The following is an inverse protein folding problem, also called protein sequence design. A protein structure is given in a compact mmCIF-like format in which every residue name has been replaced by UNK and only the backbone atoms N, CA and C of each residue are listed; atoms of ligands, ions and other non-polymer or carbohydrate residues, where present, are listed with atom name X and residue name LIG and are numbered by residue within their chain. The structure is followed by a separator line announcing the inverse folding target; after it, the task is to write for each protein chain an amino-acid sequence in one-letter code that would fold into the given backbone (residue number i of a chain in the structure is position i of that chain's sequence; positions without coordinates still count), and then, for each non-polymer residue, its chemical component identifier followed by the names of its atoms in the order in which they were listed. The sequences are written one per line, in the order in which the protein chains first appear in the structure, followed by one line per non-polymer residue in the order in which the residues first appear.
data_IF_249030050142
#
_entry.id   IF_249030050142
#
_cell.length_a   1.000
_cell.length_b   1.000
_cell.length_c   1.000
_cell.angle_alpha   90.00
_cell.angle_beta   90.00
_cell.angle_gamma   90.00
#
_symmetry.space_group_name_H-M   'P 1'
#
loop_
_entity.id
_entity.type
_entity.pdbx_description
1 polymer ?
#
# COMPACT_ATOMS: atom_id res chain seq x y z
N UNK A 1 6.57 30.39 47.15
CA UNK A 1 7.33 30.58 48.32
C UNK A 1 7.93 29.79 48.18
N UNK A 2 9.94 29.99 48.60
CA UNK A 2 10.56 29.08 48.31
C UNK A 2 11.59 29.29 47.93
N UNK A 3 12.94 30.50 48.47
CA UNK A 3 14.02 30.68 47.82
C UNK A 3 14.99 29.47 48.51
N UNK A 4 15.29 28.80 48.20
CA UNK A 4 16.72 28.11 48.10
C UNK A 4 17.76 28.52 48.67
N UNK A 5 18.76 29.07 49.53
CA UNK A 5 20.24 29.58 49.27
C UNK A 5 20.97 28.64 49.03
N UNK A 6 21.94 28.47 47.88
CA UNK A 6 22.97 27.58 47.69
C UNK A 6 23.80 27.99 48.85
N UNK A 7 23.94 27.41 50.02
CA UNK A 7 25.06 27.33 50.96
C UNK A 7 26.83 26.98 50.51
N UNK A 8 27.36 28.25 49.97
CA UNK A 8 28.86 27.73 49.87
C UNK A 8 29.22 27.56 50.97
N UNK A 9 30.04 25.97 50.40
CA UNK A 9 30.57 25.32 51.36
C UNK A 9 32.07 25.76 51.52
N UNK A 10 32.25 26.08 52.70
CA UNK A 10 33.72 26.99 53.19
C UNK A 10 34.95 25.81 53.32
N UNK A 11 34.46 24.73 52.91
CA UNK A 11 35.47 23.49 53.29
C UNK A 11 36.63 23.29 52.00
N UNK A 12 36.69 24.02 50.73
CA UNK A 12 37.97 24.31 49.84
C UNK A 12 39.01 24.98 50.09
N UNK A 13 38.77 25.91 51.12
CA UNK A 13 39.74 27.30 51.00
C UNK A 13 40.83 26.72 51.66
N UNK A 14 41.13 25.93 52.81
CA UNK A 14 41.80 25.31 53.47
C UNK A 14 42.31 24.35 53.15
N UNK A 15 41.97 23.57 51.86
CA UNK A 15 43.07 22.30 51.30
C UNK A 15 43.92 22.74 50.52
N UNK A 16 43.92 24.14 49.95
CA UNK A 16 44.84 24.62 49.04
C UNK A 16 45.99 25.16 49.63
N UNK A 17 46.49 25.38 50.78
CA UNK A 17 46.95 26.10 51.76
C UNK A 17 48.65 25.27 52.05
N UNK A 18 48.23 24.01 51.93
CA UNK A 18 49.37 23.11 52.17
C UNK A 18 50.08 22.33 51.29
N UNK A 19 49.90 23.19 50.14
CA UNK A 19 50.95 21.97 49.23
C UNK A 19 51.16 23.14 48.43
N UNK A 20 52.73 23.73 48.72
CA UNK A 20 53.55 24.31 48.29
C UNK A 20 53.30 25.89 47.40
N UNK A 21 52.79 26.73 48.39
CA UNK A 21 51.88 28.00 48.68
C UNK A 21 52.77 28.84 47.06
N UNK A 22 52.20 29.50 46.50
CA UNK A 22 52.65 30.38 45.55
C UNK A 22 52.68 31.59 46.61
N UNK A 23 53.49 32.47 46.79
CA UNK A 23 53.49 33.87 47.79
C UNK A 23 52.13 34.82 47.55
N UNK A 24 51.33 35.00 48.46
CA UNK A 24 50.14 35.66 47.80
C UNK A 24 50.61 36.60 46.63
N UNK A 25 51.92 37.64 46.90
CA UNK A 25 52.30 38.57 45.69
C UNK A 25 52.48 37.68 44.18
N UNK A 26 52.49 36.76 44.59
CA UNK A 26 52.95 36.40 43.02
C UNK A 26 51.75 35.55 42.30
N UNK A 27 50.10 35.55 43.40
CA UNK A 27 48.94 35.14 42.89
C UNK A 27 48.68 36.61 42.28
N UNK A 28 48.85 37.69 43.26
CA UNK A 28 48.51 38.83 42.24
C UNK A 28 49.06 39.29 41.43
N UNK A 29 50.37 39.01 40.95
CA UNK A 29 51.39 39.69 40.17
C UNK A 29 50.63 38.73 38.75
N UNK A 30 50.46 37.34 39.14
CA UNK A 30 49.92 36.79 37.89
C UNK A 30 48.36 36.86 37.52
N UNK A 31 47.23 37.34 38.17
CA UNK A 31 46.40 37.95 38.11
C UNK A 31 46.35 39.37 37.39
N UNK A 32 47.41 40.00 37.28
CA UNK A 32 47.80 41.44 36.73
C UNK A 32 48.31 40.64 35.02
N UNK A 33 49.08 40.00 35.57
CA UNK A 33 49.81 39.29 34.35
C UNK A 33 48.44 38.79 33.74
N UNK A 34 47.57 38.18 33.86
CA UNK A 34 46.37 37.68 33.17
C UNK A 34 45.40 38.92 32.39
N UNK A 35 45.29 39.72 33.43
CA UNK A 35 44.20 41.10 33.49
C UNK A 35 45.17 41.28 31.98
N UNK A 36 46.29 42.06 31.88
CA UNK A 36 47.45 42.66 31.16
C UNK A 36 46.85 42.19 29.73
N UNK A 37 47.39 39.98 29.74
CA UNK A 37 47.23 39.83 28.38
C UNK A 37 45.58 39.58 27.55
N UNK A 38 44.76 39.86 28.80
CA UNK A 38 43.33 39.98 28.57
C UNK A 38 42.92 40.74 28.04
N UNK A 39 43.65 41.55 28.18
CA UNK A 39 43.50 43.44 27.85
C UNK A 39 43.99 43.90 26.49
N UNK A 40 45.76 43.36 26.29
CA UNK A 40 46.46 42.86 25.08
C UNK A 40 45.30 42.20 23.63
N UNK A 41 44.83 41.34 23.91
CA UNK A 41 43.82 40.14 23.33
C UNK A 41 42.98 41.35 22.29
N UNK A 42 42.37 41.94 23.50
CA UNK A 42 41.24 43.14 23.29
C UNK A 42 41.38 44.16 22.44
N UNK A 43 42.52 44.94 22.56
CA UNK A 43 42.94 45.48 21.39
C UNK A 43 44.19 44.97 20.00
N UNK A 44 44.17 43.44 20.13
CA UNK A 44 44.58 43.07 18.62
C UNK A 44 43.28 42.66 18.38
N UNK A 45 42.03 43.08 17.42
CA UNK A 45 41.54 42.89 16.81
C UNK A 45 40.92 41.31 16.95
N UNK A 46 39.96 41.09 16.93
CA UNK A 46 38.82 40.00 17.19
C UNK A 46 39.42 38.95 16.10
N UNK A 47 40.31 38.01 17.07
CA UNK A 47 39.95 36.31 16.34
C UNK A 47 38.69 36.35 15.24
N UNK A 48 39.08 36.49 14.40
CA UNK A 48 37.65 36.45 13.34
C UNK A 48 37.32 35.05 13.52
N UNK A 49 35.91 34.71 14.38
CA UNK A 49 35.57 33.55 15.15
C UNK A 49 34.86 33.16 13.60
N UNK A 50 35.17 31.93 12.70
CA UNK A 50 34.39 31.59 11.59
C UNK A 50 33.12 31.69 11.31
N UNK A 51 32.69 32.90 11.22
CA UNK A 51 30.63 33.72 11.27
C UNK A 51 30.19 32.54 11.13
N UNK A 52 29.23 32.98 12.38
CA UNK A 52 28.19 32.06 12.37
C UNK A 52 27.27 31.42 10.97
N UNK A 53 27.77 31.89 10.05
CA UNK A 53 27.41 31.84 8.59
C UNK A 53 28.21 30.71 8.20
N UNK A 54 29.21 29.96 8.73
CA UNK A 54 29.83 29.19 8.36
C UNK A 54 29.21 28.16 9.17
N UNK A 55 29.04 27.79 10.12
CA UNK A 55 28.31 27.16 11.16
C UNK A 55 26.82 26.99 10.55
N UNK A 56 26.18 27.73 9.69
CA UNK A 56 24.89 27.56 8.96
C UNK A 56 24.67 26.96 8.10
N UNK A 57 26.27 27.25 7.04
CA UNK A 57 26.58 26.22 6.13
C UNK A 57 27.00 25.06 5.74
N UNK A 58 27.74 24.86 7.25
CA UNK A 58 27.88 23.22 7.63
C UNK A 58 26.58 22.81 8.28
N UNK A 59 25.92 23.29 8.66
CA UNK A 59 24.67 22.86 9.35
C UNK A 59 23.58 22.24 8.12
N UNK A 60 23.46 23.27 7.22
CA UNK A 60 22.94 23.43 6.13
C UNK A 60 23.34 21.82 5.11
N UNK A 61 24.56 21.80 5.45
CA UNK A 61 24.98 20.80 4.03
C UNK A 61 24.72 19.44 4.89
N UNK A 62 24.90 19.29 6.19
CA UNK A 62 24.73 18.27 6.65
C UNK A 62 22.96 17.64 6.81
N UNK A 63 22.38 18.27 7.08
CA UNK A 63 20.47 18.72 7.11
C UNK A 63 20.54 17.84 5.67
N UNK A 64 21.37 18.44 4.94
CA UNK A 64 20.85 18.15 3.29
C UNK A 64 21.24 16.79 3.34
N UNK A 65 22.31 16.26 3.17
CA UNK A 65 23.16 15.20 3.13
C UNK A 65 22.22 14.06 3.75
N UNK A 66 22.15 14.43 5.13
CA UNK A 66 21.06 12.94 5.82
C UNK A 66 19.29 13.09 5.49
N UNK A 67 18.97 14.30 5.35
CA UNK A 67 17.38 14.38 4.30
C UNK A 67 17.42 13.12 2.94
N UNK A 68 18.76 13.28 2.18
CA UNK A 68 18.74 12.58 0.93
C UNK A 68 18.83 10.88 1.39
N UNK A 69 20.15 10.74 2.18
CA UNK A 69 20.71 9.34 2.76
C UNK A 69 18.91 8.70 3.38
N UNK A 70 18.23 9.79 4.07
CA UNK A 70 17.12 8.85 4.90
C UNK A 70 16.15 8.41 4.08
N UNK A 71 16.15 9.82 2.75
CA UNK A 71 14.51 9.52 1.65
C UNK A 71 15.00 8.42 0.93
N UNK A 72 16.65 8.15 0.50
CA UNK A 72 17.25 6.71 -0.03
C UNK A 72 16.81 5.95 0.50
N UNK A 73 17.00 5.79 1.69
CA UNK A 73 16.30 4.54 2.96
C UNK A 73 15.08 4.01 2.76
N UNK A 74 14.36 5.54 2.63
CA UNK A 74 12.71 5.12 2.96
C UNK A 74 12.33 4.07 1.34
N UNK A 75 12.78 5.04 0.65
CA UNK A 75 12.43 4.26 -0.45
C UNK A 75 13.41 3.34 -1.15
N UNK A 76 14.24 2.68 -0.68
CA UNK A 76 14.84 1.51 -0.55
C UNK A 76 14.10 0.17 0.34
N UNK A 77 12.97 0.74 0.94
CA UNK A 77 12.08 -0.25 1.95
C UNK A 77 11.22 -0.36 1.38
N UNK A 78 10.76 1.55 1.08
CA UNK A 78 9.00 1.38 1.14
C UNK A 78 8.60 1.11 -0.39
N UNK A 79 9.45 1.13 -1.45
CA UNK A 79 9.01 0.32 -2.58
C UNK A 79 8.82 -0.72 -2.79
N UNK A 80 9.96 -1.79 -2.53
CA UNK A 80 9.71 -2.91 -3.04
C UNK A 80 8.30 -3.77 -1.99
N UNK A 81 8.03 -2.95 -0.53
CA UNK A 81 7.06 -3.16 0.49
C UNK A 81 5.69 -3.43 -0.81
N UNK A 82 5.58 -1.59 -1.19
CA UNK A 82 4.56 -1.41 -2.10
C UNK A 82 4.58 -2.41 -3.08
N UNK A 83 5.24 -2.40 -3.95
CA UNK A 83 5.24 -3.73 -4.83
C UNK A 83 4.99 -4.51 -4.59
N UNK A 84 5.42 -5.30 -3.58
CA UNK A 84 4.97 -6.65 -2.81
C UNK A 84 3.32 -6.43 -1.81
N UNK A 85 2.91 -5.83 -2.07
CA UNK A 85 1.65 -5.21 -1.77
C UNK A 85 0.82 -5.52 -2.81
N UNK A 86 1.03 -4.27 -3.98
CA UNK A 86 0.56 -4.60 -5.17
C UNK A 86 0.40 -6.16 -5.97
N UNK A 87 1.71 -6.81 -6.17
CA UNK A 87 1.49 -8.04 -6.22
C UNK A 87 0.66 -8.67 -5.59
N UNK A 88 0.62 -9.22 -4.12
CA UNK A 88 -0.66 -10.12 -3.22
C UNK A 88 -1.70 -9.16 -3.56
N UNK A 89 -2.00 -7.87 -3.52
CA UNK A 89 -3.11 -7.34 -4.04
C UNK A 89 -3.84 -8.16 -5.63
N UNK A 90 -3.23 -8.12 -6.12
CA UNK A 90 -3.26 -8.42 -7.75
C UNK A 90 -3.53 -9.83 -7.71
N UNK A 91 -2.80 -10.87 -7.05
CA UNK A 91 -2.99 -12.25 -6.91
C UNK A 91 -4.62 -12.43 -5.99
N UNK A 92 -4.74 -11.74 -5.03
CA UNK A 92 -6.06 -11.69 -4.01
C UNK A 92 -6.67 -11.58 -4.85
N UNK A 93 -7.30 -10.38 -5.48
CA UNK A 93 -8.39 -9.97 -6.60
C UNK A 93 -8.35 -10.71 -7.73
N UNK A 94 -6.98 -11.51 -8.31
CA UNK A 94 -7.09 -12.17 -9.47
C UNK A 94 -7.37 -11.21 -10.60
N UNK A 95 -6.48 -10.21 -10.15
CA UNK A 95 -6.10 -9.53 -11.63
C UNK A 95 -4.98 -10.07 -12.36
N UNK A 96 -5.20 -10.52 -13.55
CA UNK A 96 -4.37 -11.10 -14.29
C UNK A 96 -3.88 -12.56 -14.95
N UNK A 97 -4.94 -13.28 -13.99
CA UNK A 97 -5.20 -14.57 -14.48
C UNK A 97 -6.83 -15.00 -15.23
N UNK A 98 -6.50 -14.90 -16.88
CA UNK A 98 -7.49 -15.33 -17.37
C UNK A 98 -8.09 -16.87 -17.39
N UNK A 99 -9.25 -16.67 -16.24
CA UNK A 99 -9.74 -18.03 -16.38
C UNK A 99 -9.63 -18.84 -17.40
N UNK A 100 -9.59 -20.68 -16.96
CA UNK A 100 -9.38 -21.25 -17.70
C UNK A 100 -10.96 -21.83 -18.76
N UNK A 101 -10.61 -21.85 -19.63
CA UNK A 101 -12.81 -21.67 -20.53
C UNK A 101 -12.55 -22.59 -20.59
N UNK A 102 -14.02 -23.69 -20.29
CA UNK A 102 -14.30 -24.85 -20.74
C UNK A 102 -15.56 -24.36 -21.85
N UNK A 103 -15.47 -25.60 -22.98
CA UNK A 103 -16.63 -25.28 -23.86
C UNK A 103 -17.23 -26.56 -23.97
N UNK A 104 -18.31 -26.97 -23.69
CA UNK A 104 -19.43 -28.20 -23.99
C UNK A 104 -20.16 -28.16 -25.05
N UNK A 105 -20.05 -29.26 -25.94
CA UNK A 105 -20.99 -29.36 -27.21
C UNK A 105 -22.02 -30.36 -27.31
N UNK A 106 -23.25 -30.03 -27.18
CA UNK A 106 -23.94 -31.34 -27.15
C UNK A 106 -24.46 -31.83 -28.47
N UNK A 107 -24.46 -33.08 -28.66
CA UNK A 107 -24.89 -33.59 -29.92
C UNK A 107 -26.65 -33.83 -30.75
N UNK A 108 -26.74 -33.69 -31.64
CA UNK A 108 -28.29 -33.82 -31.81
C UNK A 108 -28.87 -35.16 -31.21
N UNK A 109 -29.79 -34.88 -30.87
CA UNK A 109 -30.73 -35.31 -29.75
C UNK A 109 -30.63 -35.94 -28.63
N UNK A 110 -29.50 -35.33 -28.21
CA UNK A 110 -29.26 -35.41 -26.60
C UNK A 110 -29.08 -34.33 -25.50
N UNK A 111 -29.45 -34.35 -24.26
CA UNK A 111 -29.36 -33.44 -23.62
C UNK A 111 -28.30 -33.46 -22.28
N UNK A 112 -27.43 -32.25 -21.48
CA UNK A 112 -26.84 -32.41 -21.14
C UNK A 112 -27.19 -31.18 -19.55
N UNK A 113 -26.87 -31.84 -18.70
CA UNK A 113 -26.88 -31.31 -17.51
C UNK A 113 -25.54 -30.51 -16.66
N UNK A 114 -24.82 -29.62 -16.90
CA UNK A 114 -23.71 -28.97 -16.23
C UNK A 114 -23.74 -28.33 -15.11
N UNK A 115 -23.21 -28.58 -14.01
CA UNK A 115 -22.90 -28.13 -12.68
C UNK A 115 -22.08 -26.55 -12.56
N UNK A 116 -21.85 -25.85 -12.21
CA UNK A 116 -21.35 -24.85 -12.47
C UNK A 116 -20.94 -24.85 -11.04
N UNK A 117 -19.31 -23.55 -11.13
CA UNK A 117 -18.61 -23.93 -10.12
C UNK A 117 -19.36 -22.63 -8.63
N UNK A 118 -20.49 -22.05 -9.36
CA UNK A 118 -20.90 -21.35 -8.27
C UNK A 118 -22.24 -22.18 -7.62
N UNK A 119 -22.53 -23.11 -8.11
CA UNK A 119 -23.14 -23.89 -7.74
C UNK A 119 -25.08 -23.84 -8.88
N UNK A 120 -24.63 -22.95 -9.83
CA UNK A 120 -25.95 -22.67 -10.86
C UNK A 120 -25.53 -23.75 -12.04
N UNK A 121 -26.84 -24.52 -12.54
CA UNK A 121 -27.29 -25.66 -13.01
C UNK A 121 -27.43 -25.39 -14.46
N UNK A 122 -27.23 -25.79 -15.73
CA UNK A 122 -27.36 -25.48 -17.08
C UNK A 122 -27.95 -26.54 -17.66
N UNK A 123 -28.45 -26.35 -18.14
CA UNK A 123 -29.30 -27.98 -18.98
C UNK A 123 -29.25 -27.39 -20.45
N UNK A 124 -28.14 -27.67 -21.06
CA UNK A 124 -28.42 -27.81 -22.64
C UNK A 124 -28.96 -28.74 -23.42
N UNK A 125 -29.96 -28.15 -24.28
CA UNK A 125 -30.88 -29.01 -25.36
C UNK A 125 -29.60 -29.62 -26.25
N UNK A 126 -30.13 -29.89 -27.64
CA UNK A 126 -29.10 -30.89 -28.60
C UNK A 126 -28.70 -29.42 -29.29
N UNK A 127 -27.96 -29.44 -29.75
CA UNK A 127 -27.01 -28.91 -30.99
C UNK A 127 -26.43 -27.64 -30.06
N UNK A 128 -26.75 -27.57 -28.95
CA UNK A 128 -25.77 -26.35 -28.13
C UNK A 128 -24.75 -26.67 -28.16
N UNK A 129 -24.27 -25.70 -27.65
CA UNK A 129 -22.35 -24.92 -27.37
C UNK A 129 -22.62 -23.97 -26.23
N UNK A 130 -21.84 -23.78 -25.13
CA UNK A 130 -21.78 -23.67 -24.01
C UNK A 130 -20.17 -23.42 -23.79
N UNK A 131 -19.76 -21.83 -23.68
CA UNK A 131 -18.22 -22.09 -22.83
C UNK A 131 -18.73 -21.17 -21.93
N UNK A 132 -18.06 -21.45 -20.89
CA UNK A 132 -17.76 -21.52 -19.25
C UNK A 132 -16.22 -21.46 -18.84
N UNK A 133 -16.13 -20.40 -17.63
CA UNK A 133 -14.71 -20.88 -16.77
C UNK A 133 -14.84 -21.97 -15.77
N UNK A 134 -14.23 -22.33 -15.94
CA UNK A 134 -13.82 -23.92 -14.42
C UNK A 134 -14.08 -23.28 -13.37
N UNK A 135 -13.53 -21.84 -13.27
CA UNK A 135 -13.87 -21.07 -11.71
C UNK A 135 -14.39 -19.70 -12.07
N UNK A 136 -15.29 -19.19 -11.39
CA UNK A 136 -15.92 -17.47 -11.39
C UNK A 136 -15.02 -16.99 -10.74
N UNK A 137 -14.59 -15.63 -11.56
CA UNK A 137 -14.10 -14.46 -10.60
C UNK A 137 -14.80 -13.78 -9.88
N UNK A 138 -14.27 -13.41 -8.60
CA UNK A 138 -14.75 -13.44 -7.45
C UNK A 138 -16.05 -12.17 -7.48
N UNK A 139 -16.33 -11.56 -8.74
CA UNK A 139 -17.68 -10.73 -8.89
C UNK A 139 -18.46 -10.87 -10.00
N UNK A 140 -17.74 -11.42 -11.33
CA UNK A 140 -18.25 -11.93 -12.28
C UNK A 140 -18.25 -13.17 -12.71
N UNK A 141 -19.49 -13.58 -12.79
CA UNK A 141 -20.00 -15.23 -13.56
C UNK A 141 -20.51 -14.68 -14.53
N UNK A 142 -19.69 -14.93 -15.81
CA UNK A 142 -19.98 -15.00 -17.05
C UNK A 142 -19.87 -16.51 -17.89
N UNK A 143 -21.17 -16.78 -18.27
CA UNK A 143 -21.05 -17.84 -19.63
C UNK A 143 -21.14 -17.27 -20.88
N UNK A 144 -20.78 -18.08 -22.05
CA UNK A 144 -21.13 -17.65 -22.88
C UNK A 144 -22.04 -18.89 -23.79
N UNK A 145 -22.98 -18.61 -24.48
CA UNK A 145 -24.35 -19.66 -25.14
C UNK A 145 -23.74 -19.13 -26.70
N UNK A 146 -22.71 -20.11 -27.14
CA UNK A 146 -22.38 -19.65 -28.42
C UNK A 146 -23.30 -19.92 -29.72
N UNK A 147 -24.47 -21.15 -29.73
CA UNK A 147 -25.69 -21.85 -30.01
C UNK A 147 -26.34 -22.60 -29.59
N UNK A 148 -28.01 -22.85 -29.80
CA UNK A 148 -28.60 -23.56 -29.38
C UNK A 148 -29.84 -23.25 -28.12
N UNK A 149 -29.97 -23.94 -27.50
CA UNK A 149 -30.68 -23.54 -26.23
C UNK A 149 -30.69 -24.32 -25.33
N UNK A 150 -30.53 -23.38 -24.10
CA UNK A 150 -30.39 -23.46 -22.62
C UNK A 150 -30.58 -22.90 -21.88
N UNK A 151 -31.43 -24.08 -20.42
CA UNK A 151 -32.11 -23.52 -19.21
C UNK A 151 -31.11 -23.15 -18.54
N UNK A 152 -31.20 -22.20 -17.61
CA UNK A 152 -30.31 -22.07 -16.46
C UNK A 152 -31.28 -21.91 -15.14
N UNK A 153 -30.67 -22.55 -14.17
CA UNK A 153 -31.30 -22.47 -12.60
C UNK A 153 -29.89 -21.90 -11.77
N UNK A 154 -30.11 -20.53 -12.19
CA UNK A 154 -28.80 -19.66 -11.48
C UNK A 154 -28.77 -19.71 -9.80
N UNK A 155 -27.65 -19.87 -9.24
CA UNK A 155 -27.71 -19.70 -7.69
C UNK A 155 -27.41 -18.44 -7.28
N UNK A 156 -28.77 -18.02 -6.09
CA UNK A 156 -29.02 -16.65 -5.60
C UNK A 156 -27.62 -15.92 -5.23
N UNK A 157 -26.91 -14.70 -6.35
CA UNK A 157 -25.84 -14.23 -5.50
C UNK A 157 -26.19 -12.21 -5.90
N UNK A 158 -26.63 -11.52 -4.73
CA UNK A 158 -26.90 -10.49 -5.21
C UNK A 158 -25.46 -9.41 -5.57
N UNK A 159 -24.05 -9.69 -4.63
CA UNK A 159 -22.75 -9.30 -4.91
C UNK A 159 -21.95 -9.34 -6.09
N UNK A 160 -22.75 -10.74 -7.05
CA UNK A 160 -21.93 -10.85 -7.86
C UNK A 160 -22.86 -11.37 -9.06
N UNK A 161 -23.65 -10.69 -9.95
CA UNK A 161 -24.67 -10.67 -10.82
C UNK A 161 -23.79 -11.86 -12.00
N UNK A 162 -25.06 -13.15 -12.62
CA UNK A 162 -24.41 -13.95 -13.20
C UNK A 162 -24.97 -13.42 -14.94
N UNK A 163 -23.92 -13.67 -15.55
CA UNK A 163 -24.30 -12.99 -16.88
C UNK A 163 -24.02 -13.78 -18.13
N UNK A 164 -25.78 -13.99 -19.00
CA UNK A 164 -25.65 -15.26 -20.10
C UNK A 164 -25.56 -13.92 -21.40
N UNK A 165 -23.78 -14.46 -22.18
CA UNK A 165 -23.56 -13.90 -23.53
C UNK A 165 -23.89 -14.29 -24.07
N UNK A 166 -24.96 -14.30 -25.38
CA UNK A 166 -24.73 -14.75 -27.06
C UNK A 166 -24.07 -13.80 -27.92
N UNK A 167 -24.48 -14.09 -29.26
CA UNK A 167 -23.94 -13.30 -30.20
C UNK A 167 -24.47 -11.91 -30.25
N UNK A 168 -25.80 -11.94 -29.97
CA UNK A 168 -26.47 -10.25 -30.26
C UNK A 168 -26.92 -9.78 -28.58
N UNK A 169 -27.40 -10.90 -27.84
CA UNK A 169 -27.45 -10.02 -26.15
C UNK A 169 -26.71 -10.52 -25.01
N UNK A 170 -26.86 -9.79 -24.29
CA UNK A 170 -26.23 -10.13 -22.76
C UNK A 170 -27.44 -10.20 -21.81
N UNK A 171 -27.34 -10.99 -21.15
CA UNK A 171 -28.51 -11.48 -19.84
C UNK A 171 -27.94 -11.23 -18.72
N UNK A 172 -28.55 -10.66 -18.01
CA UNK A 172 -27.92 -9.99 -16.11
C UNK A 172 -29.01 -10.80 -15.29
N UNK A 173 -28.47 -11.43 -14.63
CA UNK A 173 -29.88 -11.79 -13.87
C UNK A 173 -28.79 -11.61 -12.38
N UNK A 174 -29.76 -11.75 -10.75
CA UNK A 174 -28.66 -12.15 -9.78
C UNK A 174 -29.76 -13.74 -9.11
N UNK A 175 -29.98 -14.38 -9.60
CA UNK A 175 -30.95 -15.62 -9.25
C UNK A 175 -32.08 -15.99 -9.71
N UNK A 176 -32.05 -16.39 -10.63
CA UNK A 176 -33.25 -16.77 -11.51
C UNK A 176 -33.04 -18.13 -12.25
N UNK A 177 -34.31 -18.68 -12.89
CA UNK A 177 -34.38 -19.75 -13.57
C UNK A 177 -35.19 -19.06 -14.86
N UNK A 178 -34.47 -19.44 -16.32
CA UNK A 178 -34.98 -18.72 -17.64
C UNK A 178 -34.22 -19.76 -18.62
N UNK A 179 -34.87 -18.99 -19.76
CA UNK A 179 -34.58 -20.16 -21.45
C UNK A 179 -34.06 -19.37 -21.86
N UNK A 180 -32.90 -19.56 -22.29
CA UNK A 180 -32.73 -18.68 -23.73
C UNK A 180 -31.99 -19.57 -24.64
N UNK A 181 -32.92 -19.19 -25.44
CA UNK A 181 -33.29 -19.89 -27.15
C UNK A 181 -31.88 -19.05 -28.31
N UNK A 182 -31.00 -19.49 -29.07
CA UNK A 182 -30.04 -18.87 -29.63
C UNK A 182 -29.60 -19.68 -30.46
N UNK A 183 -31.23 -20.78 -31.26
CA UNK A 183 -30.35 -21.27 -32.45
C UNK A 183 -30.37 -20.64 -33.71
N UNK A 184 -31.46 -19.44 -33.53
CA UNK A 184 -31.22 -18.45 -35.14
C UNK A 184 -30.02 -17.28 -34.27
N UNK A 185 -29.52 -16.90 -35.72
CA UNK A 185 -28.17 -16.29 -34.90
C UNK A 185 -28.65 -14.62 -35.39
N UNK A 186 -29.91 -14.26 -35.70
CA UNK A 186 -29.83 -13.30 -36.34
C UNK A 186 -31.51 -12.80 -34.74
N UNK A 187 -31.74 -13.58 -33.89
CA UNK A 187 -33.29 -13.97 -32.98
C UNK A 187 -32.44 -14.54 -31.97
N UNK A 188 -32.25 -14.06 -30.96
CA UNK A 188 -32.21 -14.88 -29.24
C UNK A 188 -33.05 -14.09 -28.30
N UNK A 189 -34.08 -15.37 -28.26
CA UNK A 189 -35.20 -15.42 -27.61
C UNK A 189 -35.15 -15.81 -25.73
N UNK A 190 -35.54 -14.93 -24.89
CA UNK A 190 -35.38 -15.36 -23.21
C UNK A 190 -36.54 -15.45 -22.87
N UNK A 191 -37.11 -16.16 -22.56
CA UNK A 191 -38.03 -16.86 -21.42
C UNK A 191 -37.76 -17.06 -20.09
N UNK A 192 -37.93 -16.09 -19.27
CA UNK A 192 -38.00 -16.18 -17.81
C UNK A 192 -39.01 -16.96 -17.05
N UNK A 193 -38.63 -17.59 -16.19
CA UNK A 193 -39.75 -18.73 -15.23
C UNK A 193 -40.09 -18.08 -14.00
N UNK A 194 -38.53 -17.48 -13.51
CA UNK A 194 -38.81 -17.61 -12.37
C UNK A 194 -37.35 -16.26 -11.93
N UNK A 195 -38.01 -15.03 -11.50
CA UNK A 195 -36.85 -13.95 -11.04
C UNK A 195 -37.35 -12.66 -11.67
N UNK A 196 -36.03 -12.12 -12.20
CA UNK A 196 -36.20 -10.64 -12.81
C UNK A 196 -34.81 -11.10 -13.37
N UNK A 197 -34.61 -10.51 -14.61
CA UNK A 197 -33.66 -10.61 -15.92
C UNK A 197 -33.93 -8.89 -15.96
N UNK A 198 -32.17 -8.65 -16.13
CA UNK A 198 -31.93 -7.19 -16.32
C UNK A 198 -31.23 -7.06 -18.27
#
# INVERSE_FOLDING_TARGET
CGKGALKTDHMGRKSFEKAGGLSPERIRQMDADIAQALSSERETGGVDVPSLKLLDAIDAKIRRRNRRSVAGAFAAVCLPLVALCLTAFAELYGWGHEPVMRSVQVPAGEHLRVLLADGSAVTLNACSELRYPERFARRRREVRLVRGEAFFEVAHDASAPFTVETDDVSVEVLGTKFNVNAYDKEVTTVYLKEGKVR
#
